data_IF_419524529805
#
_entry.id   IF_419524529805
#
_cell.length_a   1.000
_cell.length_b   1.000
_cell.length_c   1.000
_cell.angle_alpha   90.00
_cell.angle_beta   90.00
_cell.angle_gamma   90.00
#
_symmetry.space_group_name_H-M   'P 1'
#
loop_
_entity.id
_entity.type
_entity.pdbx_description
1 polymer ?
#
# COMPACT_ATOMS: atom_id res chain seq x y z
N UNK A 1 10.10 17.66 -17.00
CA UNK A 1 9.27 17.76 -15.62
C UNK A 1 9.21 16.34 -14.61
N UNK A 2 9.05 16.34 -14.01
CA UNK A 2 8.75 15.51 -12.95
C UNK A 2 8.00 14.80 -11.82
N UNK A 3 6.79 14.11 -11.71
CA UNK A 3 6.26 13.69 -10.65
C UNK A 3 6.78 14.05 -9.62
N UNK A 4 5.66 14.75 -8.39
CA UNK A 4 6.25 14.72 -7.02
C UNK A 4 5.47 13.29 -6.41
N UNK A 5 4.65 12.97 -7.08
CA UNK A 5 3.42 11.79 -6.58
C UNK A 5 4.71 10.57 -6.97
N UNK A 6 4.60 9.74 -5.39
CA UNK A 6 4.93 8.63 -5.95
C UNK A 6 4.66 7.25 -6.25
N UNK A 7 4.80 6.60 -6.82
CA UNK A 7 3.88 5.74 -8.02
C UNK A 7 3.93 4.35 -6.69
N UNK A 8 3.20 3.60 -7.21
CA UNK A 8 2.87 2.45 -6.06
C UNK A 8 4.50 1.34 -6.51
N UNK A 9 4.78 1.33 -7.55
CA UNK A 9 5.78 0.42 -7.49
C UNK A 9 7.51 0.93 -6.52
N UNK A 10 7.58 2.79 -6.42
CA UNK A 10 8.34 3.33 -5.59
C UNK A 10 7.76 3.22 -4.05
N UNK A 11 6.81 3.61 -3.58
CA UNK A 11 6.32 3.23 -2.26
C UNK A 11 6.35 1.67 -1.56
N UNK A 12 6.59 0.51 -2.91
CA UNK A 12 6.78 -0.77 -2.31
C UNK A 12 8.05 -0.91 -2.08
N UNK A 13 9.12 -0.09 -3.07
CA UNK A 13 10.27 -0.51 -2.72
C UNK A 13 11.00 0.18 -1.99
N UNK A 14 10.20 1.14 -1.16
CA UNK A 14 10.72 1.85 -0.03
C UNK A 14 10.72 1.05 1.21
N UNK A 15 9.39 0.11 1.57
CA UNK A 15 9.42 -0.96 2.44
C UNK A 15 10.45 -2.08 2.58
N UNK A 16 10.72 -2.31 3.56
CA UNK A 16 11.34 -3.51 4.26
C UNK A 16 10.67 -4.61 4.14
N UNK A 17 11.01 -5.84 3.70
CA UNK A 17 10.69 -7.11 3.48
C UNK A 17 9.38 -7.26 4.87
N UNK A 18 9.53 -7.33 6.35
CA UNK A 18 8.88 -7.23 6.99
C UNK A 18 7.36 -6.39 7.12
N UNK A 19 7.24 -4.80 6.52
CA UNK A 19 6.67 -3.93 6.43
C UNK A 19 5.93 -4.40 5.09
N UNK A 20 6.50 -4.95 3.98
CA UNK A 20 5.68 -5.15 2.96
C UNK A 20 4.79 -6.59 3.95
N UNK A 21 5.20 -7.50 4.20
CA UNK A 21 5.12 -8.68 4.85
C UNK A 21 3.36 -8.54 5.40
N UNK A 22 4.42 -7.13 6.53
CA UNK A 22 2.82 -6.55 6.97
C UNK A 22 1.60 -5.98 6.74
N UNK A 23 2.02 -5.24 5.26
CA UNK A 23 1.45 -4.75 4.26
C UNK A 23 0.61 -5.76 3.81
N UNK A 24 0.78 -6.74 3.40
CA UNK A 24 0.25 -7.60 2.80
C UNK A 24 -1.02 -8.62 3.75
N UNK A 25 -0.43 -8.83 5.07
CA UNK A 25 -1.42 -9.28 5.86
C UNK A 25 -2.37 -8.42 6.26
N UNK A 26 -2.36 -7.48 6.06
CA UNK A 26 -3.26 -6.93 6.76
C UNK A 26 -4.57 -6.70 5.95
N UNK A 27 -4.06 -6.96 4.51
CA UNK A 27 -4.60 -6.29 2.90
C UNK A 27 -5.58 -7.70 3.01
N UNK A 28 -5.16 -9.04 3.21
CA UNK A 28 -5.38 -9.94 3.04
C UNK A 28 -6.77 -10.16 3.98
N UNK A 29 -6.53 -9.81 5.29
CA UNK A 29 -7.50 -9.67 6.47
C UNK A 29 -9.06 -8.77 5.89
N UNK A 30 -8.83 -8.19 4.84
CA UNK A 30 -9.49 -6.69 4.97
C UNK A 30 -9.38 -5.96 5.71
N UNK A 31 -8.29 -5.58 6.21
CA UNK A 31 -8.20 -4.01 7.11
C UNK A 31 -7.21 -3.08 6.37
N UNK A 32 -8.28 -2.50 5.62
CA UNK A 32 -7.32 -1.69 4.11
C UNK A 32 -7.18 -0.29 5.08
N UNK A 33 -7.63 0.05 5.87
CA UNK A 33 -7.34 1.17 6.33
C UNK A 33 -6.61 1.01 7.60
N UNK A 34 -6.09 0.01 8.32
CA UNK A 34 -4.82 -0.44 8.88
C UNK A 34 -3.45 -0.58 7.77
N UNK A 35 -3.31 -0.89 6.71
CA UNK A 35 -2.86 -1.47 5.89
C UNK A 35 -2.26 -0.04 5.05
N UNK A 36 -3.19 0.56 5.33
CA UNK A 36 -2.65 2.27 4.45
C UNK A 36 -1.72 2.82 6.04
N UNK A 37 -1.98 2.66 7.44
CA UNK A 37 -1.77 3.67 8.21
C UNK A 37 -0.11 3.10 8.57
N UNK A 38 -0.19 1.31 8.28
CA UNK A 38 1.14 0.51 8.22
C UNK A 38 1.96 1.21 7.32
N UNK A 39 1.52 1.36 5.93
CA UNK A 39 2.22 2.13 5.24
C UNK A 39 2.77 3.28 5.22
N UNK A 40 1.75 4.40 5.83
CA UNK A 40 2.73 5.23 5.70
C UNK A 40 3.60 5.58 7.05
N UNK A 41 3.45 4.43 8.21
CA UNK A 41 4.35 4.86 8.96
C UNK A 41 5.55 4.19 8.69
N UNK A 42 5.81 3.00 7.77
CA UNK A 42 6.89 2.23 7.43
C UNK A 42 7.85 2.90 6.20
N UNK A 43 6.99 3.97 5.36
CA UNK A 43 7.60 4.56 4.41
C UNK A 43 8.33 5.85 4.75
N UNK A 44 7.93 6.66 6.02
CA UNK A 44 8.61 7.44 6.43
C UNK A 44 8.52 9.03 5.76
N UNK A 45 9.65 9.49 5.77
CA UNK A 45 9.31 10.90 5.44
C UNK A 45 10.10 10.49 3.70
N UNK A 46 10.12 11.18 2.67
CA UNK A 46 8.74 12.10 2.96
C UNK A 46 7.17 11.11 2.82
N UNK A 47 6.11 11.74 3.49
CA UNK A 47 5.28 11.10 3.62
C UNK A 47 3.79 10.91 2.18
N UNK A 48 4.26 9.95 2.31
CA UNK A 48 3.00 9.91 0.78
C UNK A 48 1.51 10.32 1.19
N UNK A 49 0.98 10.87 0.04
CA UNK A 49 -0.37 11.18 0.35
C UNK A 49 -1.01 10.14 0.06
N UNK A 50 -2.06 10.41 1.04
CA UNK A 50 -3.75 9.11 0.60
C UNK A 50 -3.46 8.03 -0.64
N UNK A 51 -3.65 9.31 -1.55
CA UNK A 51 -3.95 8.65 -2.91
C UNK A 51 -3.31 7.65 -3.42
N UNK A 52 -1.81 8.31 -3.26
CA UNK A 52 -1.04 7.07 -3.41
C UNK A 52 -0.64 6.01 -2.62
N UNK A 53 -0.91 6.08 -1.69
CA UNK A 53 -1.25 4.74 -1.03
C UNK A 53 -2.34 4.22 -1.35
N UNK A 54 -2.93 4.35 -1.61
CA UNK A 54 -4.80 4.33 -2.21
C UNK A 54 -4.35 3.19 -3.27
N UNK A 55 -3.68 4.02 -4.36
CA UNK A 55 -2.90 3.29 -5.60
C UNK A 55 -2.02 2.15 -4.99
N UNK A 56 -1.37 2.03 -4.18
CA UNK A 56 -0.49 0.94 -4.20
C UNK A 56 -1.56 -0.22 -3.47
N UNK A 57 -2.16 0.08 -2.32
CA UNK A 57 -3.26 -0.72 -1.78
C UNK A 57 -4.27 -1.33 -3.01
N UNK A 58 -4.42 -0.57 -4.13
CA UNK A 58 -5.63 -1.37 -4.59
C UNK A 58 -4.31 -2.39 -5.68
N UNK A 59 -3.31 -1.82 -6.14
CA UNK A 59 -2.32 -2.91 -6.87
C UNK A 59 -2.21 -3.99 -6.30
N UNK A 60 -1.85 -4.22 -4.68
CA UNK A 60 -1.14 -5.20 -4.37
C UNK A 60 -2.19 -6.33 -4.37
N UNK A 61 -3.70 -5.66 -3.61
CA UNK A 61 -4.87 -6.37 -3.73
C UNK A 61 -5.47 -7.46 -5.32
N UNK A 62 -4.51 -7.04 -6.30
CA UNK A 62 -4.89 -7.22 -7.29
C UNK A 62 -4.13 -8.41 -7.53
N UNK A 63 -2.69 -7.90 -7.05
CA UNK A 63 -1.70 -8.97 -7.76
C UNK A 63 -1.85 -10.34 -6.41
N UNK A 64 -2.45 -10.17 -5.30
CA UNK A 64 -2.91 -11.44 -4.35
C UNK A 64 -4.41 -11.70 -4.65
N UNK A 65 -4.66 -11.18 -5.59
CA UNK A 65 -6.06 -11.72 -6.42
C UNK A 65 -7.10 -11.76 -5.41
N UNK A 66 -6.85 -10.60 -4.38
CA UNK A 66 -7.91 -9.91 -3.54
C UNK A 66 -8.40 -8.37 -4.24
N UNK A 67 -9.53 -8.73 -4.10
CA UNK A 67 -10.53 -7.28 -4.92
C UNK A 67 -11.31 -6.69 -3.87
N UNK A 68 -10.70 -5.20 -3.72
CA UNK A 68 -11.48 -4.84 -3.09
C UNK A 68 -12.73 -4.36 -2.95
N UNK A 69 -13.53 -4.01 -1.65
CA UNK A 69 -14.86 -4.01 -1.98
C UNK A 69 -15.90 -5.28 -2.83
N UNK A 70 -15.33 -6.20 -3.21
CA UNK A 70 -16.10 -7.40 -3.65
C UNK A 70 -15.88 -8.89 -2.73
N UNK A 71 -17.01 -9.17 -2.74
CA UNK A 71 -17.62 -9.69 -1.93
C UNK A 71 -18.78 -11.38 -2.92
N UNK A 72 -17.79 -12.20 -2.01
CA UNK A 72 -18.22 -13.12 -3.02
C UNK A 72 -19.09 -14.26 -2.35
#
# INVERSE_FOLDING_TARGET
>A
MFSERATPRELWARMSPEARSEFDDLLTRGAEVQAVAALRRHVGEPCPQLRDCIDLLVERADELGHRLGERT
#
